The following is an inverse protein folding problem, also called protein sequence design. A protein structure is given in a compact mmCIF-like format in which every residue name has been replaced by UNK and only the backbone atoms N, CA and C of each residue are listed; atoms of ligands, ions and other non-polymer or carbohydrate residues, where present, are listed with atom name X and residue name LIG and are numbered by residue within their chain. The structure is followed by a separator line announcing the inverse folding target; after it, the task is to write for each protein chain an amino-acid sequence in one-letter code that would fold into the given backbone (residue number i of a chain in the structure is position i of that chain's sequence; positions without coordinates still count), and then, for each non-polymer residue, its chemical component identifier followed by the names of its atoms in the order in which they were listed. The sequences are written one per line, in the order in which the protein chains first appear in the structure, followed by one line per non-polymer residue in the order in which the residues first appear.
data_IF_775161494859
#
_entry.id   IF_775161494859
#
_cell.length_a   1.000
_cell.length_b   1.000
_cell.length_c   1.000
_cell.angle_alpha   90.00
_cell.angle_beta   90.00
_cell.angle_gamma   90.00
#
_symmetry.space_group_name_H-M   'P 1'
#
loop_
_entity.id
_entity.type
_entity.pdbx_description
1 polymer ?
#
# COMPACT_ATOMS: atom_id res chain seq x y z
N UNK A 1 19.39 16.61 -0.32
CA UNK A 1 17.76 15.79 -0.66
C UNK A 1 17.35 16.16 0.62
N UNK A 2 17.91 15.69 1.89
CA UNK A 2 16.71 15.64 3.44
C UNK A 2 15.93 16.98 3.62
N UNK A 3 16.98 17.93 2.65
CA UNK A 3 15.96 19.09 3.13
C UNK A 3 14.90 19.56 2.26
N UNK A 4 14.76 19.42 1.20
CA UNK A 4 14.04 19.34 -0.22
C UNK A 4 12.71 18.60 0.63
N UNK A 5 12.76 17.09 1.03
CA UNK A 5 11.92 16.27 1.45
C UNK A 5 11.48 16.80 2.24
N UNK A 6 11.78 17.47 3.06
CA UNK A 6 11.26 18.28 4.74
C UNK A 6 10.04 19.36 4.28
N UNK A 7 10.65 20.14 3.28
CA UNK A 7 10.13 21.48 2.53
C UNK A 7 8.78 20.75 2.27
N UNK A 8 9.16 19.61 1.29
CA UNK A 8 8.00 19.14 0.50
C UNK A 8 6.54 18.40 1.44
N UNK A 9 7.10 17.79 2.49
CA UNK A 9 6.26 17.00 3.96
C UNK A 9 5.45 18.07 4.47
N UNK A 10 6.42 19.20 4.51
CA UNK A 10 5.12 20.60 5.12
C UNK A 10 4.68 21.18 4.47
N UNK A 11 4.93 21.52 2.87
CA UNK A 11 3.86 21.88 1.89
C UNK A 11 2.36 20.86 1.65
N UNK A 12 2.50 19.55 2.11
CA UNK A 12 1.82 19.00 1.60
C UNK A 12 0.70 19.05 3.15
N UNK A 13 1.54 19.28 3.68
CA UNK A 13 0.74 18.79 5.52
C UNK A 13 0.14 20.40 5.78
N UNK A 14 0.69 21.74 5.20
CA UNK A 14 0.12 22.80 5.15
C UNK A 14 -1.21 22.95 4.27
N UNK A 15 -1.25 22.37 2.62
CA UNK A 15 -1.73 22.61 1.75
C UNK A 15 -3.25 21.59 2.16
N UNK A 16 -2.90 20.45 3.39
CA UNK A 16 -4.17 19.64 3.60
C UNK A 16 -5.01 20.63 4.78
N UNK A 17 -4.23 21.45 5.60
CA UNK A 17 -4.85 22.06 6.72
C UNK A 17 -5.94 23.12 6.04
N UNK A 18 -5.71 23.89 4.99
CA UNK A 18 -6.29 25.12 4.40
C UNK A 18 -7.43 24.70 3.91
N UNK A 19 -7.64 23.15 3.47
CA UNK A 19 -8.70 22.34 2.90
C UNK A 19 -9.59 21.56 4.18
N UNK A 20 -9.08 21.86 5.20
CA UNK A 20 -9.99 21.05 6.34
C UNK A 20 -11.05 21.72 6.61
N UNK A 21 -11.27 23.25 6.21
CA UNK A 21 -12.95 23.75 6.97
C UNK A 21 -13.79 23.64 5.93
N UNK A 22 -13.71 22.78 4.47
CA UNK A 22 -14.84 22.01 4.59
C UNK A 22 -15.94 21.33 5.18
N UNK A 23 -17.21 21.16 5.61
CA UNK A 23 -17.95 19.76 6.10
C UNK A 23 -17.88 19.28 5.49
N UNK A 24 -17.27 18.82 4.10
CA UNK A 24 -17.30 17.74 3.44
C UNK A 24 -15.89 16.87 2.87
N UNK A 25 -14.57 17.98 3.85
CA UNK A 25 -13.56 17.33 3.55
C UNK A 25 -13.26 16.55 4.55
N UNK A 26 -12.52 15.49 4.42
CA UNK A 26 -12.03 14.25 5.03
C UNK A 26 -10.38 13.41 5.18
N UNK A 27 -9.91 13.56 6.68
CA UNK A 27 -8.63 12.67 6.29
C UNK A 27 -8.56 11.66 6.43
N UNK A 28 -7.75 10.86 6.02
CA UNK A 28 -7.35 9.73 7.34
C UNK A 28 -5.55 9.29 7.16
N UNK A 29 -5.27 9.03 7.97
CA UNK A 29 -3.86 8.34 8.31
C UNK A 29 -4.14 6.41 8.47
N UNK A 30 -3.84 6.17 7.77
CA UNK A 30 -3.82 4.35 7.59
C UNK A 30 -2.22 3.50 8.05
N UNK A 31 -2.22 2.92 9.04
CA UNK A 31 -1.22 1.24 9.67
C UNK A 31 -1.99 0.51 8.95
N UNK A 32 -0.82 -0.84 8.30
CA UNK A 32 -1.30 -1.39 7.84
C UNK A 32 -0.18 -2.44 7.73
N UNK A 33 -0.80 -4.14 7.82
CA UNK A 33 0.22 -4.80 7.91
C UNK A 33 -0.25 -6.02 7.13
N UNK A 34 0.57 -6.56 6.38
CA UNK A 34 0.09 -7.50 4.83
C UNK A 34 1.07 -8.71 5.03
N UNK A 35 0.60 -9.78 4.63
CA UNK A 35 1.50 -11.09 4.24
C UNK A 35 1.03 -11.33 2.60
N UNK A 36 2.54 -11.45 2.14
CA UNK A 36 2.00 -11.89 0.54
C UNK A 36 1.29 -13.23 0.29
N UNK A 37 0.91 -13.46 -0.72
CA UNK A 37 0.04 -14.90 -0.63
C UNK A 37 0.24 -15.19 -2.19
N UNK A 38 0.42 -16.57 -2.72
CA UNK A 38 0.88 -17.27 -4.25
C UNK A 38 1.79 -17.34 -4.41
N UNK A 39 2.89 -17.29 -5.06
CA UNK A 39 4.16 -18.24 -5.33
C UNK A 39 5.10 -17.00 -4.55
N UNK A 40 5.23 -15.95 -4.01
CA UNK A 40 5.95 -15.20 -3.37
C UNK A 40 4.98 -15.21 -2.45
N UNK A 41 6.57 -15.16 -0.92
CA UNK A 41 6.15 -15.40 0.53
C UNK A 41 6.66 -14.15 0.96
N UNK A 42 6.32 -13.63 2.06
CA UNK A 42 7.07 -12.76 3.09
C UNK A 42 5.98 -11.64 3.08
N UNK A 43 6.02 -9.94 3.69
CA UNK A 43 5.61 -9.56 4.78
C UNK A 43 5.73 -8.39 3.74
N UNK A 44 4.34 -7.33 4.19
CA UNK A 44 4.25 -5.72 3.98
C UNK A 44 3.98 -5.17 5.19
N UNK A 45 4.57 -3.79 5.94
CA UNK A 45 4.49 -2.73 6.68
C UNK A 45 4.05 -1.72 5.78
N UNK A 46 3.11 -1.13 5.99
CA UNK A 46 2.37 -0.05 5.22
C UNK A 46 1.84 0.96 6.09
N UNK A 47 2.34 2.36 5.85
CA UNK A 47 1.54 3.52 6.18
C UNK A 47 1.59 4.33 5.43
N UNK A 48 0.16 4.97 5.53
CA UNK A 48 -0.41 5.78 4.25
C UNK A 48 -1.15 6.74 4.76
N UNK A 49 -1.71 8.12 4.09
CA UNK A 49 -2.70 9.42 4.04
C UNK A 49 -3.56 9.76 3.05
N UNK A 50 -4.38 9.48 3.03
CA UNK A 50 -5.56 9.65 1.72
C UNK A 50 -6.52 11.55 2.29
N UNK A 51 -6.53 11.74 1.24
CA UNK A 51 -7.47 13.48 1.68
C UNK A 51 -8.53 13.33 -0.34
N UNK A 52 -10.07 13.99 0.55
CA UNK A 52 -10.57 14.10 0.05
C UNK A 52 -12.09 14.70 0.15
N UNK A 53 -12.86 14.77 -0.16
CA UNK A 53 -14.41 15.40 0.06
C UNK A 53 -15.31 14.01 0.03
N UNK A 54 -16.26 13.92 0.35
CA UNK A 54 -17.64 13.11 1.39
C UNK A 54 -18.73 13.52 0.45
N UNK A 55 -18.83 12.57 -0.57
CA UNK A 55 -20.06 12.74 -1.82
C UNK A 55 -21.22 11.90 -0.49
N UNK A 56 -22.40 12.39 0.18
CA UNK A 56 -23.19 11.36 0.89
C UNK A 56 -21.95 10.39 1.79
N UNK A 57 -23.00 9.17 1.46
CA UNK A 57 -21.78 8.24 2.03
C UNK A 57 -20.73 8.28 1.35
N UNK A 58 -20.23 8.42 0.49
CA UNK A 58 -18.76 8.03 -0.19
C UNK A 58 -18.02 9.25 -0.73
N UNK A 59 -16.83 8.69 0.10
CA UNK A 59 -15.29 9.26 0.39
C UNK A 59 -14.73 9.39 -0.92
N UNK A 60 -14.20 9.73 -1.79
CA UNK A 60 -13.81 10.25 -2.79
C UNK A 60 -11.98 11.39 -2.50
N UNK A 61 -11.22 10.79 -2.65
CA UNK A 61 -9.99 11.26 -2.47
C UNK A 61 -8.83 10.61 -3.25
N UNK A 62 -7.50 11.11 -3.10
CA UNK A 62 -6.12 10.90 -3.22
C UNK A 62 -5.21 10.24 -2.33
N UNK A 63 -4.21 9.85 -2.39
CA UNK A 63 -3.12 9.49 -1.18
C UNK A 63 -1.72 9.10 -1.56
N UNK A 64 -0.82 8.74 -0.77
CA UNK A 64 0.40 8.47 -1.03
C UNK A 64 1.01 7.95 0.77
N UNK A 65 1.43 6.61 -0.17
CA UNK A 65 2.05 6.07 1.27
C UNK A 65 3.29 5.91 0.98
N UNK A 66 4.43 4.81 2.24
CA UNK A 66 5.53 4.12 2.62
C UNK A 66 5.30 3.04 2.68
N UNK A 67 6.01 1.81 2.45
CA UNK A 67 5.68 0.52 2.77
C UNK A 67 7.04 0.29 2.62
N UNK A 68 7.28 -0.77 3.47
CA UNK A 68 8.73 -1.39 3.87
C UNK A 68 8.56 -3.15 3.55
N UNK A 69 8.32 -3.88 2.40
CA UNK A 69 8.17 -4.94 1.79
C UNK A 69 9.35 -6.25 2.22
N UNK A 70 9.44 -7.28 2.45
CA UNK A 70 10.39 -8.30 2.80
C UNK A 70 9.52 -9.26 1.93
N UNK A 71 10.22 -9.68 1.14
CA UNK A 71 9.85 -10.93 -0.23
C UNK A 71 10.53 -11.98 -0.10
N UNK A 72 10.37 -13.25 0.05
CA UNK A 72 11.30 -14.43 0.09
C UNK A 72 10.50 -14.60 -1.26
N UNK A 73 11.49 -14.83 -2.70
CA UNK A 73 11.18 -15.58 -3.63
C UNK A 73 11.88 -17.12 -4.00
N UNK A 74 11.29 -17.87 -3.82
CA UNK A 74 11.83 -19.45 -3.95
C UNK A 74 12.07 -19.83 -5.11
N UNK A 75 11.97 -19.00 -6.22
CA UNK A 75 12.36 -19.45 -7.71
C UNK A 75 13.37 -18.86 -8.28
N UNK A 76 14.69 -18.89 -7.28
CA UNK A 76 15.72 -18.63 -7.98
C UNK A 76 16.97 -19.55 -8.21
N UNK A 77 17.06 -20.12 -9.26
CA UNK A 77 17.60 -21.32 -9.32
C UNK A 77 19.32 -20.62 -9.54
N UNK A 78 20.25 -20.80 -9.10
CA UNK A 78 21.57 -20.24 -9.51
C UNK A 78 21.95 -21.40 -10.27
N UNK A 79 22.45 -21.20 -11.38
CA UNK A 79 23.22 -22.60 -12.06
C UNK A 79 24.54 -22.22 -11.51
N UNK A 80 25.27 -22.91 -11.07
CA UNK A 80 26.61 -23.21 -10.55
C UNK A 80 26.97 -24.32 -11.91
N UNK A 81 27.88 -23.84 -12.89
CA UNK A 81 28.69 -24.53 -13.61
C UNK A 81 29.76 -25.70 -12.44
N UNK A 82 29.85 -26.42 -12.09
CA UNK A 82 31.01 -26.85 -11.17
C UNK A 82 31.78 -27.91 -12.48
N UNK A 83 32.66 -27.94 -12.62
CA UNK A 83 33.73 -29.22 -13.26
C UNK A 83 33.10 -30.24 -12.95
N UNK A 84 32.37 -31.01 -12.22
CA UNK A 84 32.22 -32.03 -12.07
C UNK A 84 30.62 -32.65 -12.65
N UNK A 85 29.74 -31.36 -12.83
CA UNK A 85 28.38 -31.89 -13.52
C UNK A 85 26.84 -30.45 -12.73
N UNK A 86 26.21 -30.63 -13.24
CA UNK A 86 25.36 -30.04 -12.40
C UNK A 86 24.41 -29.60 -11.14
N UNK A 87 25.24 -28.63 -10.46
CA UNK A 87 24.42 -29.10 -9.18
C UNK A 87 23.78 -27.98 -9.34
N UNK A 88 22.60 -27.86 -9.52
CA UNK A 88 21.49 -27.09 -8.98
C UNK A 88 20.72 -26.67 -7.99
N UNK A 89 21.41 -25.42 -7.44
CA UNK A 89 21.13 -25.00 -5.83
C UNK A 89 19.84 -24.48 -5.60
N UNK A 90 18.38 -24.88 -5.60
CA UNK A 90 17.70 -23.82 -4.92
C UNK A 90 17.48 -23.05 -3.77
N UNK A 91 18.09 -21.65 -4.37
CA UNK A 91 18.53 -20.55 -3.38
C UNK A 91 16.98 -19.82 -3.07
N UNK A 92 16.58 -19.46 -1.53
CA UNK A 92 15.82 -18.34 -1.26
C UNK A 92 16.59 -17.11 -1.22
N UNK A 93 16.05 -16.40 -1.90
CA UNK A 93 16.23 -14.89 -2.11
C UNK A 93 15.52 -14.12 -1.29
N UNK A 94 16.05 -13.54 -0.70
CA UNK A 94 14.98 -12.80 0.42
C UNK A 94 14.92 -10.86 0.01
N UNK A 95 13.92 -10.27 -0.44
CA UNK A 95 14.43 -9.04 -0.75
C UNK A 95 14.09 -7.78 -0.31
N UNK A 96 14.65 -6.91 -0.07
CA UNK A 96 14.44 -6.16 1.30
C UNK A 96 13.73 -4.52 0.40
N UNK A 97 12.83 -3.51 0.28
CA UNK A 97 12.53 -2.49 -0.25
C UNK A 97 11.82 -1.51 0.22
N UNK A 98 11.64 -0.17 -0.25
CA UNK A 98 11.06 0.26 0.39
C UNK A 98 10.13 1.14 -1.42
N UNK A 99 8.77 0.74 -1.08
CA UNK A 99 7.12 1.41 -2.00
C UNK A 99 6.79 2.47 -1.73
N UNK A 100 6.89 3.36 -2.24
CA UNK A 100 5.31 4.27 -2.53
C UNK A 100 4.79 4.49 -3.06
N UNK A 101 3.72 4.21 -2.42
CA UNK A 101 2.03 3.88 -3.44
C UNK A 101 1.57 5.73 -3.73
N UNK A 102 0.97 5.13 -4.37
CA UNK A 102 0.54 6.89 -4.70
C UNK A 102 -0.93 6.21 -5.67
N UNK A 103 -2.41 6.68 -4.97
CA UNK A 103 -3.46 6.27 -5.44
C UNK A 103 -4.57 6.97 -5.15
N UNK A 104 -5.10 6.99 -5.68
CA UNK A 104 -7.04 7.42 -6.02
C UNK A 104 -7.62 6.47 -4.71
N UNK A 105 -8.14 6.96 -3.61
CA UNK A 105 -9.11 6.72 -2.87
C UNK A 105 -10.69 6.55 -2.97
N UNK A 106 -11.41 5.54 -2.83
CA UNK A 106 -13.01 5.47 -2.56
C UNK A 106 -13.39 4.72 -1.73
N UNK A 107 -14.03 5.10 -0.72
CA UNK A 107 -14.31 4.81 0.95
C UNK A 107 -15.94 4.76 1.04
N UNK A 108 -16.56 4.02 1.03
CA UNK A 108 -18.15 3.69 1.95
C UNK A 108 -17.73 3.93 3.25
N UNK A 109 -18.73 4.77 3.57
CA UNK A 109 -18.74 5.45 5.03
C UNK A 109 -20.54 5.30 5.40
N UNK A 110 -20.84 4.61 6.07
CA UNK A 110 -22.17 4.66 6.82
C UNK A 110 -22.40 5.23 8.29
N UNK A 111 -22.55 6.47 8.38
CA UNK A 111 -22.11 6.97 9.99
C UNK A 111 -23.72 7.14 10.42
N UNK A 112 -24.57 6.05 10.71
CA UNK A 112 -25.60 6.23 11.22
C UNK A 112 -25.81 5.31 12.33
N UNK A 113 -24.02 4.95 13.12
CA UNK A 113 -23.88 4.31 14.16
C UNK A 113 -22.48 4.22 15.06
N UNK A 114 -22.79 3.78 16.44
CA UNK A 114 -21.51 3.75 17.21
C UNK A 114 -20.56 3.03 16.33
N UNK A 115 -20.88 1.78 15.50
CA UNK A 115 -20.04 1.20 14.75
C UNK A 115 -21.06 0.51 13.37
N UNK A 116 -19.85 1.11 12.61
CA UNK A 116 -20.67 0.98 10.95
C UNK A 116 -19.66 0.04 9.98
N UNK A 117 -20.39 -0.52 9.20
CA UNK A 117 -19.37 -1.37 7.81
C UNK A 117 -18.71 -0.36 6.85
N UNK A 118 -17.32 -0.69 6.86
CA UNK A 118 -16.97 0.83 5.28
C UNK A 118 -16.20 -0.40 4.78
N UNK A 119 -16.34 -0.06 3.45
CA UNK A 119 -15.25 -0.61 2.36
C UNK A 119 -14.67 0.74 2.25
N UNK A 120 -13.36 0.25 1.28
CA UNK A 120 -12.25 1.07 1.03
C UNK A 120 -11.78 0.10 -0.53
N UNK A 121 -11.55 0.90 -1.66
CA UNK A 121 -10.81 0.77 -2.72
C UNK A 121 -9.88 1.92 -3.24
N UNK A 122 -8.91 1.50 -3.57
CA UNK A 122 -7.82 1.86 -3.93
C UNK A 122 -6.78 1.13 -5.34
N UNK A 123 -6.67 2.19 -5.72
CA UNK A 123 -6.43 2.25 -7.75
C UNK A 123 -4.86 3.36 -7.40
N UNK A 124 -3.69 2.98 -8.39
CA UNK A 124 -2.76 3.73 -8.93
C UNK A 124 -1.80 2.94 -9.08
N UNK A 125 -0.36 4.06 -8.35
CA UNK A 125 0.84 3.25 -9.03
C UNK A 125 1.79 2.95 -7.78
N UNK A 126 2.78 1.94 -7.29
CA UNK A 126 3.61 1.01 -6.68
C UNK A 126 5.03 2.04 -7.07
N UNK A 127 5.43 2.87 -6.70
CA UNK A 127 6.91 3.48 -6.56
C UNK A 127 7.67 2.98 -6.06
N UNK A 128 8.63 2.27 -6.41
CA UNK A 128 9.99 1.67 -5.34
C UNK A 128 10.12 -0.18 -6.14
N UNK A 129 10.78 -0.74 -4.99
CA UNK A 129 11.32 -2.20 -5.09
C UNK A 129 10.16 -3.08 -6.04
N UNK A 130 8.54 -2.59 -5.96
CA UNK A 130 7.99 -2.94 -7.08
C UNK A 130 7.32 -1.87 -7.54
N UNK A 131 7.74 -1.67 -8.87
CA UNK A 131 7.22 -0.57 -9.84
C UNK A 131 5.98 -1.20 -10.59
N UNK A 132 5.05 -0.55 -10.70
CA UNK A 132 3.64 -1.29 -11.61
C UNK A 132 2.35 -0.20 -11.11
N UNK A 133 1.13 -0.68 -11.94
CA UNK A 133 0.15 -0.28 -11.16
C UNK A 133 -0.39 -1.46 -9.54
N UNK A 134 -0.89 -0.91 -8.85
CA UNK A 134 -1.73 -1.15 -7.81
C UNK A 134 -3.51 -1.09 -7.51
N UNK A 135 -3.85 -2.13 -7.29
CA UNK A 135 -4.59 -2.14 -6.50
C UNK A 135 -5.23 -2.25 -5.36
N UNK A 136 -6.11 -2.02 -4.65
CA UNK A 136 -6.62 -2.64 -3.15
C UNK A 136 -7.77 -2.27 -2.82
N UNK A 137 -8.52 -3.36 -2.93
CA UNK A 137 -9.60 -3.95 -1.83
C UNK A 137 -10.24 -4.23 -0.50
N UNK A 138 -10.34 -3.53 0.59
CA UNK A 138 -10.72 -3.62 1.64
C UNK A 138 -12.29 -3.80 2.50
N UNK A 139 -12.72 -4.28 3.34
CA UNK A 139 -13.43 -4.03 3.94
C UNK A 139 -13.56 -4.09 5.70
N UNK A 140 -14.04 -3.34 6.65
CA UNK A 140 -14.33 -3.56 7.52
C UNK A 140 -15.11 -2.82 8.49
N UNK A 141 -14.44 -2.48 9.89
CA UNK A 141 -15.74 -1.65 11.18
C UNK A 141 -15.21 -0.64 10.99
N UNK A 142 -15.96 0.54 10.46
CA UNK A 142 -15.64 1.92 11.83
C UNK A 142 -16.39 2.17 12.83
N UNK A 143 -15.37 2.84 13.85
CA UNK A 143 -15.81 3.17 15.24
C UNK A 143 -15.84 4.60 15.53
N UNK A 144 -17.40 5.22 15.80
CA UNK A 144 -17.26 6.67 15.76
C UNK A 144 -16.78 7.04 17.47
N UNK A 145 -15.30 7.63 17.67
CA UNK A 145 -15.23 7.59 19.02
C UNK A 145 -16.00 9.68 19.26
N UNK A 146 -16.72 10.18 18.38
CA UNK A 146 -16.93 11.23 18.50
C UNK A 146 -16.16 12.54 17.56
N UNK A 147 -15.15 12.71 18.07
CA UNK A 147 -14.69 14.10 17.91
C UNK A 147 -13.18 13.45 16.42
N UNK A 148 -13.40 12.19 16.80
CA UNK A 148 -12.13 11.12 15.11
C UNK A 148 -13.07 10.00 15.26
N UNK A 149 -12.79 9.27 14.11
CA UNK A 149 -13.02 7.91 14.26
C UNK A 149 -11.51 6.43 13.76
N UNK A 150 -12.21 5.63 14.08
CA UNK A 150 -11.15 4.86 13.37
C UNK A 150 -11.86 3.55 12.90
N UNK A 151 -11.26 3.08 12.11
CA UNK A 151 -11.53 2.14 11.34
C UNK A 151 -10.67 0.63 11.20
N UNK A 152 -11.11 -0.43 11.26
CA UNK A 152 -10.25 -1.64 11.37
C UNK A 152 -10.59 -2.42 10.02
N UNK A 153 -10.00 -2.86 8.99
CA UNK A 153 -10.28 -3.56 7.98
C UNK A 153 -9.26 -4.44 7.58
N UNK A 154 -9.82 -5.41 6.84
CA UNK A 154 -9.06 -6.59 6.48
C UNK A 154 -9.17 -5.50 5.09
N UNK A 155 -7.82 -6.54 4.07
CA UNK A 155 -7.72 -6.03 2.80
C UNK A 155 -7.06 -6.87 1.86
N UNK A 156 -7.13 -6.96 0.68
CA UNK A 156 -5.94 -7.55 -0.69
C UNK A 156 -5.89 -6.55 -1.85
N UNK A 157 -4.34 -6.35 -1.71
CA UNK A 157 -3.69 -5.79 -2.43
C UNK A 157 -2.85 -6.21 -3.57
N UNK A 158 -3.05 -6.33 -4.75
CA UNK A 158 -2.42 -6.39 -5.59
C UNK A 158 -1.55 -5.52 -6.16
N UNK A 159 -0.60 -5.53 -6.67
CA UNK A 159 0.78 -4.78 -7.86
C UNK A 159 0.53 -6.36 -8.70
N UNK A 160 0.69 -5.33 -9.77
CA UNK A 160 1.56 -5.57 -11.25
C UNK A 160 2.56 -5.03 -12.07
N UNK A 161 3.85 -5.75 -11.74
CA UNK A 161 4.92 -5.11 -12.21
C UNK A 161 4.86 -5.47 -14.02
N UNK A 162 4.87 -4.61 -14.60
CA UNK A 162 5.22 -4.80 -16.21
C UNK A 162 6.73 -5.34 -16.81
N UNK A 163 6.50 -6.35 -17.65
CA UNK A 163 7.76 -7.20 -17.79
C UNK A 163 9.04 -6.44 -18.45
N UNK A 164 8.73 -5.17 -19.13
CA UNK A 164 9.00 -4.39 -19.80
C UNK A 164 10.17 -2.98 -19.72
N UNK A 165 10.02 -2.58 -18.16
CA UNK A 165 10.54 -1.29 -17.96
C UNK A 165 11.79 -1.60 -17.28
N UNK A 166 12.36 -2.54 -16.89
CA UNK A 166 13.72 -2.37 -16.08
C UNK A 166 14.68 -3.66 -16.62
N UNK A 167 15.60 -3.25 -17.39
CA UNK A 167 17.23 -4.26 -17.59
C UNK A 167 17.21 -5.34 -17.03
N UNK A 168 17.54 -6.34 -18.23
CA UNK A 168 18.26 -7.62 -17.72
C UNK A 168 19.05 -8.29 -16.29
N UNK A 169 18.71 -7.16 -15.09
CA UNK A 169 19.05 -7.00 -13.64
C UNK A 169 17.75 -8.04 -13.14
N UNK A 170 18.56 -9.11 -12.94
CA UNK A 170 17.36 -10.31 -12.00
C UNK A 170 17.04 -9.86 -10.63
N UNK A 171 17.15 -8.27 -10.29
CA UNK A 171 16.70 -7.71 -8.98
C UNK A 171 15.16 -7.40 -8.97
N UNK A 172 14.53 -7.78 -10.64
CA UNK A 172 12.93 -6.85 -10.30
C UNK A 172 12.23 -8.25 -10.18
N UNK A 173 11.55 -8.03 -9.94
CA UNK A 173 10.38 -9.44 -9.64
C UNK A 173 9.41 -9.40 -10.69
N UNK A 174 9.69 -9.91 -11.41
CA UNK A 174 8.15 -9.55 -12.49
C UNK A 174 6.91 -10.13 -12.26
N UNK A 175 5.64 -9.39 -12.62
CA UNK A 175 4.35 -10.23 -12.79
C UNK A 175 3.49 -9.55 -11.09
N UNK A 176 2.91 -10.66 -11.49
CA UNK A 176 1.94 -10.23 -9.70
C UNK A 176 2.23 -10.35 -8.33
N UNK A 177 2.17 -9.30 -7.94
CA UNK A 177 2.44 -9.28 -5.94
C UNK A 177 1.03 -9.45 -5.38
N UNK A 178 0.54 -10.65 -4.90
CA UNK A 178 -0.75 -10.55 -3.92
C UNK A 178 -0.14 -10.06 -2.71
N UNK A 179 -0.99 -9.45 -1.68
CA UNK A 179 -1.26 -9.30 -0.02
C UNK A 179 -2.53 -9.39 0.02
N UNK A 180 -2.73 -10.21 1.49
CA UNK A 180 -3.56 -9.96 2.27
C UNK A 180 -3.05 -9.36 3.89
N UNK A 181 -3.87 -8.49 4.52
CA UNK A 181 -3.77 -8.23 5.63
C UNK A 181 -4.60 -7.55 6.41
N UNK A 182 -4.42 -6.98 7.24
CA UNK A 182 -5.39 -5.77 7.90
C UNK A 182 -4.79 -4.80 8.13
N UNK A 183 -5.54 -3.75 8.40
CA UNK A 183 -5.07 -2.37 8.44
C UNK A 183 -6.08 -1.64 9.72
N UNK A 184 -5.76 -0.64 10.16
CA UNK A 184 -6.14 0.78 11.19
C UNK A 184 -5.96 2.12 10.64
N UNK A 185 -7.10 2.69 10.33
CA UNK A 185 -7.29 3.96 9.83
C UNK A 185 -7.49 4.47 10.84
N UNK A 186 -7.11 5.73 10.91
CA UNK A 186 -7.38 7.12 11.86
C UNK A 186 -7.82 7.90 11.33
N UNK A 187 -9.25 8.35 11.36
CA UNK A 187 -10.19 9.65 10.12
C UNK A 187 -10.05 10.52 11.24
N UNK A 188 -9.77 12.13 10.15
CA UNK A 188 -9.91 13.50 11.31
C UNK A 188 -10.26 14.52 10.01
#
# INVERSE_FOLDING_TARGET
MKRILLIILIACISAISANAQSKSYRGFVEGGYGAFVGSKTGSVLSLSTSHGKMFGPIFVGGGIGIEQAWVKNESYVEDYISDSGWDGWIGVKTFKGINVPVFANVKGIWDNKKISPTFDLKAGLNLGLSFGLMGEVGTGSRFDLGKTDLAATVFVKGVHEPENLVTDDPKYMEGWFTSLGVKVAWEF
#
